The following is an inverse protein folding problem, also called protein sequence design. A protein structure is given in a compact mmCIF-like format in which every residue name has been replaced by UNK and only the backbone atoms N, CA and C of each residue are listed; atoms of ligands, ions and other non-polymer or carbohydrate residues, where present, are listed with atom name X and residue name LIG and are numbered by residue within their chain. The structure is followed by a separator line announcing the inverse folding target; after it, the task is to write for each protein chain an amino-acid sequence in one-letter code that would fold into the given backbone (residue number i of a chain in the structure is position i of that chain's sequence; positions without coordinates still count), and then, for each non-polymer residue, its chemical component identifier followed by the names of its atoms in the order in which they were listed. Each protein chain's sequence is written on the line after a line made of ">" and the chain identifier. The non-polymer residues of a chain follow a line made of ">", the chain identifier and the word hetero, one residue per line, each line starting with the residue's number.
data_IF_215656922826
#
_entry.id   IF_215656922826
#
_cell.length_a   1.000
_cell.length_b   1.000
_cell.length_c   1.000
_cell.angle_alpha   90.00
_cell.angle_beta   90.00
_cell.angle_gamma   90.00
#
_symmetry.space_group_name_H-M   'P 1'
#
loop_
_entity.id
_entity.type
_entity.pdbx_description
1 polymer ?
#
# COMPACT_ATOMS: atom_id res chain seq x y z
N UNK A 1 -27.97 -23.44 18.10
CA UNK A 1 -27.97 -22.29 17.38
C UNK A 1 -26.71 -21.30 18.06
N UNK A 2 -25.42 -21.65 17.16
CA UNK A 2 -24.64 -20.90 17.05
C UNK A 2 -24.82 -19.11 16.24
N UNK A 3 -24.71 -18.34 16.73
CA UNK A 3 -24.88 -16.93 16.21
C UNK A 3 -23.22 -17.11 15.98
N UNK A 4 -22.80 -17.06 14.92
CA UNK A 4 -21.37 -16.43 14.22
C UNK A 4 -21.55 -14.86 13.97
N UNK A 5 -20.70 -14.53 15.34
CA UNK A 5 -20.60 -12.93 15.87
C UNK A 5 -19.24 -13.00 14.60
N UNK A 6 -19.88 -12.55 13.22
CA UNK A 6 -19.35 -12.12 12.54
C UNK A 6 -18.92 -10.41 12.76
N UNK A 7 -17.78 -10.37 13.48
CA UNK A 7 -17.34 -8.79 13.44
C UNK A 7 -17.73 -7.80 12.25
N UNK A 8 -18.06 -6.32 12.57
CA UNK A 8 -18.52 -6.16 11.11
C UNK A 8 -17.10 -5.99 10.78
N UNK A 9 -16.98 -6.23 9.37
CA UNK A 9 -15.98 -6.42 8.38
C UNK A 9 -15.76 -5.15 7.87
N UNK A 10 -14.99 -3.83 8.36
CA UNK A 10 -14.99 -2.56 7.63
C UNK A 10 -14.54 -2.96 5.76
N UNK A 11 -15.82 -1.79 5.25
CA UNK A 11 -15.36 -1.96 4.11
C UNK A 11 -14.17 -1.08 3.52
N UNK A 12 -13.04 -1.68 2.98
CA UNK A 12 -12.17 -1.27 2.50
C UNK A 12 -12.15 0.44 1.46
N UNK A 13 -11.79 0.87 1.94
CA UNK A 13 -11.84 2.62 1.47
C UNK A 13 -9.88 3.05 1.04
N UNK A 14 -9.42 2.61 0.44
CA UNK A 14 -7.78 2.71 -0.79
C UNK A 14 -8.52 4.45 -0.95
N UNK A 15 -7.51 4.93 -0.59
CA UNK A 15 -7.24 6.17 -1.33
C UNK A 15 -5.48 6.22 -2.24
N UNK A 16 -5.90 6.15 -3.93
CA UNK A 16 -4.43 6.32 -4.65
C UNK A 16 -4.25 7.85 -5.24
N UNK A 17 -3.49 8.43 -4.05
CA UNK A 17 -2.90 9.58 -4.69
C UNK A 17 -2.19 9.59 -5.96
N UNK A 18 -2.45 10.38 -7.24
CA UNK A 18 -1.24 10.17 -8.05
C UNK A 18 -0.94 11.61 -9.04
N UNK A 19 -0.10 11.59 -9.04
CA UNK A 19 0.75 12.29 -9.44
C UNK A 19 1.62 12.21 -11.20
N UNK A 20 1.22 11.61 -11.78
CA UNK A 20 2.21 11.06 -12.87
C UNK A 20 1.40 9.91 -13.54
N UNK A 21 1.74 9.80 -15.08
CA UNK A 21 0.81 8.47 -15.74
C UNK A 21 1.12 7.64 -15.77
N UNK A 22 2.97 7.69 -15.43
CA UNK A 22 3.86 6.37 -15.44
C UNK A 22 3.58 5.38 -14.70
N UNK A 23 3.36 5.40 -13.16
CA UNK A 23 3.03 4.70 -12.27
C UNK A 23 1.73 4.81 -11.66
N UNK A 24 0.54 5.75 -12.67
CA UNK A 24 -0.87 5.26 -12.00
C UNK A 24 -1.60 3.93 -12.41
N UNK A 25 -1.48 3.64 -13.79
CA UNK A 25 -1.93 2.56 -13.89
C UNK A 25 -1.27 1.15 -12.75
N UNK A 26 -0.03 0.84 -12.42
CA UNK A 26 0.50 0.12 -11.45
C UNK A 26 -0.05 0.35 -9.64
N UNK A 27 0.10 1.37 -9.71
CA UNK A 27 -0.66 1.88 -8.74
C UNK A 27 -2.17 1.43 -8.09
N UNK A 28 -2.55 1.69 -9.08
CA UNK A 28 -4.42 0.97 -9.23
C UNK A 28 -4.47 -0.74 -9.35
N UNK A 29 -3.60 -1.35 -10.40
CA UNK A 29 -3.38 -3.06 -10.31
C UNK A 29 -3.19 -2.90 -8.70
N UNK A 30 -2.04 -2.14 -7.56
CA UNK A 30 -1.54 -2.68 -6.61
C UNK A 30 -3.03 -2.68 -5.75
N UNK A 31 -3.49 -1.61 -5.87
CA UNK A 31 -4.73 -1.14 -4.88
C UNK A 31 -5.54 -2.27 -5.12
N UNK A 32 -6.47 -2.80 -6.26
CA UNK A 32 -7.44 -3.63 -6.68
C UNK A 32 -6.84 -5.04 -6.04
N UNK A 33 -5.30 -5.21 -6.18
CA UNK A 33 -4.89 -6.76 -5.54
C UNK A 33 -4.61 -6.52 -4.72
N UNK A 34 -4.63 -5.45 -3.70
CA UNK A 34 -4.97 -5.49 -1.90
C UNK A 34 -6.08 -5.69 -1.33
N UNK A 35 -6.81 -5.10 -1.65
CA UNK A 35 -8.50 -5.30 -1.85
C UNK A 35 -8.71 -6.74 -1.59
N UNK A 36 -10.41 -6.98 -0.93
CA UNK A 36 -11.15 -7.94 -0.68
C UNK A 36 -11.76 -8.20 -2.48
N UNK A 37 -11.57 -9.41 -3.11
CA UNK A 37 -11.59 -9.62 -4.44
C UNK A 37 -13.56 -9.87 -4.74
N UNK A 38 -14.38 -9.54 -4.08
CA UNK A 38 -15.52 -9.72 -4.16
C UNK A 38 -16.25 -7.89 -3.70
N UNK A 39 -15.37 -7.11 -3.63
CA UNK A 39 -15.63 -5.66 -3.00
C UNK A 39 -15.44 -4.74 -4.20
N UNK A 40 -16.36 -4.56 -4.98
CA UNK A 40 -16.11 -3.64 -5.97
C UNK A 40 -16.29 -2.21 -6.21
N UNK A 41 -16.43 -1.96 -4.93
CA UNK A 41 -16.14 -0.30 -5.03
C UNK A 41 -15.60 -0.07 -3.79
N UNK A 42 -14.90 1.33 -2.72
CA UNK A 42 -13.51 1.28 -1.62
C UNK A 42 -12.67 2.00 -2.72
N UNK A 43 -12.41 2.15 -3.83
CA UNK A 43 -11.53 2.79 -4.77
C UNK A 43 -11.66 4.16 -4.95
N UNK A 44 -10.53 4.99 -4.56
CA UNK A 44 -10.49 6.65 -4.40
C UNK A 44 -9.21 7.14 -5.06
N UNK A 45 -9.67 7.56 -6.22
CA UNK A 45 -8.21 8.42 -6.71
C UNK A 45 -7.99 9.75 -6.46
N UNK A 46 -6.99 10.53 -6.38
CA UNK A 46 -6.88 11.89 -6.30
C UNK A 46 -5.57 12.42 -7.02
N UNK A 47 -5.84 13.48 -7.59
CA UNK A 47 -4.87 14.00 -7.92
C UNK A 47 -5.24 15.59 -7.10
N UNK A 48 -3.95 16.15 -6.54
CA UNK A 48 -3.82 17.10 -5.46
C UNK A 48 -3.54 18.57 -6.83
N UNK A 49 -3.93 19.33 -6.99
CA UNK A 49 -3.16 20.39 -7.63
C UNK A 49 -2.56 21.32 -6.75
N UNK A 50 -1.32 22.14 -6.71
CA UNK A 50 -0.77 22.83 -5.78
C UNK A 50 -1.26 24.36 -6.52
N UNK A 51 -2.33 25.30 -6.09
CA UNK A 51 -2.63 26.02 -6.26
C UNK A 51 -2.02 27.22 -6.18
N UNK A 52 -0.21 27.23 -5.71
CA UNK A 52 0.41 28.60 -6.20
C UNK A 52 0.77 28.33 -7.51
N UNK A 53 0.77 26.96 -7.76
CA UNK A 53 1.58 26.78 -9.54
C UNK A 53 0.20 27.66 -10.52
N UNK A 54 0.60 28.39 -11.35
CA UNK A 54 -0.42 29.47 -12.05
C UNK A 54 -0.12 27.96 -13.50
N UNK A 55 -0.49 27.17 -14.04
CA UNK A 55 -0.91 26.47 -15.09
C UNK A 55 -2.05 26.04 -15.14
N UNK A 56 -3.06 26.57 -16.35
CA UNK A 56 -4.03 26.41 -16.70
C UNK A 56 -4.41 24.77 -17.36
N UNK A 57 -2.97 24.33 -17.89
CA UNK A 57 -3.55 22.35 -18.22
C UNK A 57 -3.06 21.54 -16.99
N UNK A 58 -2.72 22.41 -15.44
CA UNK A 58 -2.85 21.14 -14.26
C UNK A 58 -4.14 20.28 -14.06
N UNK A 59 -5.10 21.59 -14.40
CA UNK A 59 -6.56 21.11 -14.22
C UNK A 59 -6.76 19.79 -15.06
N UNK A 60 -6.44 19.78 -16.54
CA UNK A 60 -6.75 19.06 -17.79
C UNK A 60 -6.00 17.55 -17.17
N UNK A 61 -5.00 18.15 -17.02
CA UNK A 61 -3.62 16.37 -16.93
C UNK A 61 -4.28 15.88 -15.50
N UNK A 62 -4.54 16.84 -14.81
CA UNK A 62 -5.06 15.82 -13.37
C UNK A 62 -6.41 15.19 -13.69
N UNK A 63 -7.56 15.55 -14.45
CA UNK A 63 -8.55 14.97 -14.81
C UNK A 63 -8.52 13.51 -15.88
N UNK A 64 -7.29 13.87 -17.00
CA UNK A 64 -7.05 12.50 -17.84
C UNK A 64 -6.71 11.64 -16.51
N UNK A 65 -5.26 11.98 -15.95
CA UNK A 65 -4.90 11.11 -14.91
C UNK A 65 -6.24 10.57 -14.04
N UNK A 66 -6.89 11.07 -13.66
CA UNK A 66 -8.13 10.62 -13.11
C UNK A 66 -8.83 9.23 -13.75
N UNK A 67 -9.15 9.78 -15.03
CA UNK A 67 -9.93 9.13 -15.77
C UNK A 67 -9.38 8.02 -16.40
N UNK A 68 -8.30 8.21 -16.62
CA UNK A 68 -7.36 7.05 -16.94
C UNK A 68 -7.32 5.38 -15.61
N UNK A 69 -7.18 6.31 -14.59
CA UNK A 69 -7.37 5.37 -13.23
C UNK A 69 -8.68 4.50 -12.95
N UNK A 70 -9.91 5.47 -12.99
CA UNK A 70 -10.88 4.83 -13.23
C UNK A 70 -11.14 3.66 -14.45
N UNK A 71 -10.87 4.29 -15.44
CA UNK A 71 -10.76 2.88 -16.82
C UNK A 71 -9.97 1.98 -16.26
N UNK A 72 -8.47 2.05 -15.89
CA UNK A 72 -8.12 0.86 -15.64
C UNK A 72 -8.80 -0.12 -14.16
N UNK A 73 -9.69 0.59 -12.86
CA UNK A 73 -10.09 0.05 -12.19
C UNK A 73 -11.54 -0.64 -13.21
N UNK A 74 -12.12 0.19 -13.91
CA UNK A 74 -13.78 -0.30 -14.46
C UNK A 74 -13.09 -1.75 -15.41
N UNK A 75 -11.97 -2.06 -16.19
CA UNK A 75 -11.52 -3.09 -16.88
C UNK A 75 -11.68 -4.14 -15.67
N UNK A 76 -10.88 -4.28 -14.65
CA UNK A 76 -11.35 -5.05 -13.66
C UNK A 76 -12.59 -5.61 -13.01
N UNK A 77 -13.45 -4.78 -13.41
CA UNK A 77 -15.18 -5.08 -12.62
C UNK A 77 -14.67 -4.04 -11.37
N UNK A 78 -13.83 -2.72 -11.14
CA UNK A 78 -14.09 -2.39 -10.06
C UNK A 78 -14.57 -0.89 -9.95
N UNK A 79 -15.44 -0.06 -9.00
CA UNK A 79 -15.78 1.25 -9.21
C UNK A 79 -14.73 2.27 -8.63
N UNK A 80 -14.21 3.07 -9.27
CA UNK A 80 -13.00 4.29 -8.79
C UNK A 80 -13.70 5.62 -8.54
N UNK A 81 -14.31 6.33 -7.60
CA UNK A 81 -14.49 7.94 -7.26
C UNK A 81 -13.01 8.60 -7.33
N UNK A 82 -13.44 9.46 -8.75
CA UNK A 82 -12.21 10.58 -9.40
C UNK A 82 -12.29 11.76 -8.19
N UNK A 83 -11.24 12.15 -7.38
CA UNK A 83 -11.21 13.42 -6.36
C UNK A 83 -10.11 14.55 -7.33
N UNK A 84 -10.71 15.66 -7.49
CA UNK A 84 -9.73 16.73 -7.87
C UNK A 84 -9.72 17.66 -6.88
N UNK A 85 -8.56 17.78 -6.55
CA UNK A 85 -8.76 19.24 -4.88
C UNK A 85 -7.15 20.45 -5.53
N UNK A 86 -7.35 21.48 -4.90
CA UNK A 86 -6.83 22.18 -5.26
C UNK A 86 -5.89 22.42 -3.28
N UNK A 87 -5.09 22.61 -3.39
CA UNK A 87 -4.16 22.69 -1.71
C UNK A 87 -2.99 23.47 -2.23
N UNK A 88 -2.68 23.95 -1.33
CA UNK A 88 -1.36 24.77 -1.42
C UNK A 88 -0.34 23.89 -0.76
N UNK A 89 -0.73 22.94 -0.19
CA UNK A 89 -0.12 21.57 0.25
C UNK A 89 -0.69 19.88 0.24
N UNK A 90 0.12 19.54 -0.45
CA UNK A 90 -0.62 18.33 -1.41
C UNK A 90 -0.77 17.47 -0.17
N UNK A 91 0.38 17.45 1.12
CA UNK A 91 0.03 16.53 1.61
C UNK A 91 -1.25 16.55 2.57
N UNK A 92 -2.11 17.86 2.84
CA UNK A 92 -2.84 18.49 3.44
C UNK A 92 -4.43 17.92 3.00
N UNK A 93 -4.46 18.23 1.61
CA UNK A 93 -4.95 17.66 0.56
C UNK A 93 -5.48 16.12 0.91
N UNK A 94 -4.35 15.01 0.96
CA UNK A 94 -4.31 13.74 1.23
C UNK A 94 -5.28 13.55 2.64
N UNK A 95 -4.89 14.47 3.19
CA UNK A 95 -5.31 14.30 4.78
C UNK A 95 -6.98 14.46 5.15
N UNK A 96 -6.91 15.58 4.29
CA UNK A 96 -8.33 15.97 4.16
C UNK A 96 -9.52 14.91 3.58
N UNK A 97 -8.73 14.78 2.25
CA UNK A 97 -9.73 13.42 2.03
C UNK A 97 -9.68 11.97 3.06
N UNK A 98 -8.76 11.94 3.41
CA UNK A 98 -8.73 10.44 4.78
C UNK A 98 -10.09 10.54 5.54
N UNK A 99 -9.91 12.22 5.86
CA UNK A 99 -11.17 12.02 6.86
C UNK A 99 -12.36 12.50 6.39
N UNK A 100 -12.57 12.93 5.36
CA UNK A 100 -13.53 13.14 4.51
C UNK A 100 -14.14 12.13 3.96
N UNK A 101 -13.28 11.11 3.50
CA UNK A 101 -13.77 9.73 2.81
C UNK A 101 -13.64 8.36 3.86
N UNK A 102 -13.64 8.87 5.29
CA UNK A 102 -13.22 7.54 5.58
C UNK A 102 -12.33 6.45 5.70
N UNK A 103 -11.29 6.62 4.75
CA UNK A 103 -9.96 6.09 4.03
C UNK A 103 -9.30 4.56 5.22
N UNK A 104 -9.08 4.01 4.98
CA UNK A 104 -8.53 3.11 5.77
C UNK A 104 -7.03 2.71 5.65
N UNK A 105 -6.73 2.81 4.03
CA UNK A 105 -5.04 2.49 3.79
C UNK A 105 -5.01 3.48 2.82
N UNK A 106 -3.82 4.03 2.29
CA UNK A 106 -3.39 4.76 1.37
C UNK A 106 -2.56 4.10 0.59
N UNK A 107 -2.63 4.19 -1.04
CA UNK A 107 -1.42 3.20 -1.87
C UNK A 107 -0.80 4.28 -2.92
N UNK A 108 0.74 4.63 -2.64
CA UNK A 108 1.12 6.06 -3.73
C UNK A 108 2.09 5.16 -3.34
N UNK A 109 2.95 6.34 -4.82
CA UNK A 109 4.10 5.93 -5.29
C UNK A 109 5.06 6.25 -5.05
N UNK A 110 6.02 5.64 -4.54
CA UNK A 110 7.40 6.51 -4.17
C UNK A 110 8.24 6.71 -5.02
N UNK A 111 8.22 8.41 -4.66
CA UNK A 111 9.44 9.55 -5.74
C UNK A 111 10.88 9.27 -4.74
N UNK A 112 11.90 8.26 -6.11
CA UNK A 112 13.57 9.15 -5.37
C UNK A 112 13.69 10.56 -5.21
N UNK A 113 13.61 11.21 -4.47
CA UNK A 113 14.08 12.29 -4.19
C UNK A 113 16.16 12.23 -4.19
N UNK A 114 16.75 12.90 -5.06
CA UNK A 114 17.85 12.55 -5.70
C UNK A 114 18.51 13.70 -4.85
N UNK A 115 17.97 14.13 -3.98
CA UNK A 115 18.91 15.37 -3.11
C UNK A 115 19.92 14.46 -2.63
N UNK A 116 21.52 15.21 -2.40
CA UNK A 116 22.35 14.54 -1.52
C UNK A 116 21.91 14.77 0.02
N UNK A 117 21.13 13.77 0.64
CA UNK A 117 21.40 14.15 2.34
C UNK A 117 19.89 14.12 2.17
N UNK A 118 18.84 13.69 1.19
CA UNK A 118 17.76 13.68 1.43
C UNK A 118 17.19 11.95 2.24
N UNK A 119 16.22 11.75 3.06
CA UNK A 119 15.54 10.51 3.59
C UNK A 119 15.02 10.17 2.27
N UNK A 120 15.67 8.88 1.95
CA UNK A 120 14.58 7.81 0.67
C UNK A 120 13.16 7.97 0.45
N UNK A 121 12.45 8.24 1.76
CA UNK A 121 11.10 8.69 1.57
C UNK A 121 10.75 9.98 1.18
N UNK A 122 10.23 10.45 0.63
CA UNK A 122 10.45 12.25 0.19
C UNK A 122 9.73 13.10 0.96
N UNK A 123 9.87 14.30 1.02
CA UNK A 123 9.20 15.24 2.16
C UNK A 123 8.01 15.41 2.08
N UNK A 124 7.29 14.97 1.31
CA UNK A 124 5.75 14.67 0.75
C UNK A 124 5.02 13.53 1.77
N UNK A 125 6.22 12.67 1.75
CA UNK A 125 5.66 11.36 1.77
C UNK A 125 5.91 11.68 3.70
N UNK A 126 7.23 11.82 4.10
CA UNK A 126 7.14 12.37 5.66
C UNK A 126 6.52 13.47 6.09
N UNK A 127 5.43 14.51 5.37
CA UNK A 127 4.80 15.36 6.10
C UNK A 127 3.30 14.60 5.78
N UNK A 128 2.76 13.59 5.13
CA UNK A 128 2.05 12.61 5.34
C UNK A 128 1.89 11.70 5.96
N UNK A 129 2.93 11.03 6.53
CA UNK A 129 3.30 9.82 7.70
C UNK A 129 2.97 10.99 9.40
N UNK A 130 3.29 12.48 9.24
CA UNK A 130 3.05 13.03 10.14
C UNK A 130 1.68 13.54 10.31
N UNK A 131 1.36 13.65 9.65
CA UNK A 131 -0.69 14.31 9.77
C UNK A 131 -1.41 12.64 9.94
N UNK A 132 -0.85 12.19 9.21
CA UNK A 132 -1.93 10.56 8.87
C UNK A 132 -1.55 9.34 10.13
N UNK A 133 -2.90 8.97 10.67
CA UNK A 133 -2.42 7.95 11.41
C UNK A 133 -2.89 6.48 10.38
N UNK A 134 -2.97 6.33 9.25
CA UNK A 134 -3.54 5.29 8.24
C UNK A 134 -2.94 4.78 7.89
N UNK A 135 -2.88 3.42 7.58
CA UNK A 135 -1.46 2.60 6.94
C UNK A 135 -0.83 2.96 5.84
N UNK A 136 0.01 3.31 5.16
CA UNK A 136 0.40 3.97 3.64
C UNK A 136 1.43 2.79 2.96
N UNK A 137 1.14 2.69 1.70
CA UNK A 137 1.66 1.34 0.91
C UNK A 137 2.66 2.49 0.33
N UNK A 138 3.81 3.06 0.12
CA UNK A 138 4.83 3.20 -0.76
C UNK A 138 5.37 2.12 -2.00
N UNK A 139 4.98 2.12 -3.34
CA UNK A 139 5.18 1.13 -4.14
C UNK A 139 6.29 2.55 -5.08
N UNK A 140 7.34 1.40 -6.01
CA UNK A 140 8.06 1.64 -6.63
C UNK A 140 7.49 0.79 -7.62
N UNK A 141 7.37 1.15 -8.91
CA UNK A 141 6.68 -0.16 -9.87
C UNK A 141 8.20 -0.25 -10.93
N UNK A 142 9.03 -1.28 -10.94
CA UNK A 142 10.05 -1.44 -11.80
C UNK A 142 9.28 -2.30 -12.86
N UNK A 143 9.02 -3.22 -12.62
CA UNK A 143 8.13 -4.22 -13.52
C UNK A 143 6.65 -4.06 -13.42
N UNK A 144 5.78 -4.65 -14.29
CA UNK A 144 4.07 -4.70 -14.25
C UNK A 144 4.06 -5.81 -13.21
N UNK A 145 3.25 -5.41 -12.01
CA UNK A 145 2.75 -6.09 -10.66
C UNK A 145 2.63 -7.55 -11.32
N UNK A 146 1.55 -7.98 -12.61
CA UNK A 146 1.26 -9.31 -13.20
C UNK A 146 2.62 -9.94 -13.13
N UNK A 147 3.50 -9.41 -13.29
CA UNK A 147 4.76 -9.90 -13.88
C UNK A 147 5.45 -10.48 -12.88
N UNK A 148 5.14 -10.18 -11.32
CA UNK A 148 5.93 -10.58 -10.09
C UNK A 148 5.46 -11.74 -9.81
N UNK A 149 6.81 -12.96 -9.25
CA UNK A 149 6.26 -14.17 -8.79
C UNK A 149 6.36 -14.47 -7.78
N UNK A 150 7.27 -13.38 -6.82
CA UNK A 150 6.97 -13.78 -5.46
C UNK A 150 7.44 -12.15 -4.64
N UNK A 151 6.66 -12.35 -3.60
CA UNK A 151 6.66 -11.02 -2.84
C UNK A 151 7.23 -11.21 -1.85
N UNK A 152 8.21 -10.33 -1.47
CA UNK A 152 9.46 -10.77 -0.01
C UNK A 152 8.90 -9.72 1.00
N UNK A 153 8.39 -10.06 2.06
CA UNK A 153 7.81 -9.32 2.93
C UNK A 153 8.99 -9.45 4.89
N UNK A 154 9.93 -8.50 4.44
CA UNK A 154 10.56 -8.30 5.63
C UNK A 154 9.92 -7.49 6.73
N UNK A 155 9.42 -8.20 8.19
CA UNK A 155 8.49 -7.85 8.88
C UNK A 155 9.15 -7.47 10.38
N UNK A 156 9.80 -6.71 11.10
CA UNK A 156 10.83 -5.97 11.95
C UNK A 156 10.00 -7.01 13.34
N UNK A 157 11.03 -6.84 14.61
CA UNK A 157 10.46 -7.33 16.08
C UNK A 157 9.32 -6.38 16.34
N UNK A 158 8.21 -6.97 17.38
CA UNK A 158 7.43 -6.02 17.82
C UNK A 158 5.96 -5.54 17.12
N UNK A 159 6.81 -5.66 15.13
CA UNK A 159 5.40 -5.40 14.51
C UNK A 159 3.78 -5.57 14.89
N UNK A 160 3.65 -6.70 15.52
CA UNK A 160 2.19 -7.61 16.03
C UNK A 160 1.64 -6.22 16.81
N UNK A 161 2.32 -5.04 17.44
CA UNK A 161 2.06 -4.58 18.19
C UNK A 161 1.47 -2.65 17.62
N UNK A 162 1.73 -2.55 16.49
CA UNK A 162 1.19 -1.37 15.95
C UNK A 162 -0.43 -1.83 15.40
N UNK A 163 -0.75 -0.94 15.63
CA UNK A 163 -2.35 -0.24 15.58
C UNK A 163 -3.09 -0.98 13.84
N UNK A 164 -1.67 -0.71 12.92
CA UNK A 164 -2.03 -0.91 11.81
C UNK A 164 -1.80 -2.63 11.20
N UNK A 165 -1.56 -3.33 12.37
CA UNK A 165 -0.72 -4.72 11.80
C UNK A 165 -1.79 -5.71 11.42
N UNK A 166 -3.13 -5.86 12.07
CA UNK A 166 -4.08 -6.37 11.68
C UNK A 166 -4.74 -6.11 9.99
N UNK A 167 -4.58 -4.65 9.49
CA UNK A 167 -5.14 -4.24 8.34
C UNK A 167 -3.76 -4.36 7.63
N UNK A 168 -2.16 -4.01 7.58
CA UNK A 168 -1.68 -4.53 6.40
C UNK A 168 -1.30 -5.99 6.21
N UNK A 169 -1.75 -6.85 7.53
CA UNK A 169 -1.73 -8.81 7.17
C UNK A 169 -2.64 -8.92 6.13
N UNK A 170 -3.85 -8.06 6.68
CA UNK A 170 -4.67 -8.77 5.36
C UNK A 170 -4.60 -8.14 4.02
N UNK A 171 -4.29 -7.09 3.61
CA UNK A 171 -3.80 -6.34 2.57
C UNK A 171 -3.17 -7.22 2.13
N UNK A 172 -1.58 -7.48 2.60
CA UNK A 172 -0.51 -8.70 2.13
C UNK A 172 -1.23 -10.47 1.84
N UNK A 173 -2.67 -10.61 2.25
CA UNK A 173 -2.82 -12.26 1.99
C UNK A 173 -3.89 -11.68 0.68
N UNK A 174 -4.28 -10.20 1.06
CA UNK A 174 -5.43 -10.21 0.19
C UNK A 174 -4.28 -10.71 -1.58
N UNK A 175 -3.64 -9.95 -1.52
CA UNK A 175 -2.23 -9.58 -2.74
C UNK A 175 -2.06 -11.22 -2.94
N UNK A 176 -1.72 -12.17 -2.17
CA UNK A 176 -0.86 -13.53 -2.18
C UNK A 176 -2.34 -14.19 -2.66
N UNK A 177 -3.78 -13.90 -2.52
CA UNK A 177 -4.99 -14.94 -2.80
C UNK A 177 -5.11 -14.31 -4.69
N UNK A 178 -5.06 -12.84 -4.74
CA UNK A 178 -5.49 -12.32 -5.84
C UNK A 178 -4.76 -12.34 -6.63
N UNK A 179 -3.60 -12.80 -6.67
CA UNK A 179 -2.64 -12.79 -7.77
C UNK A 179 -1.85 -14.49 -7.91
N UNK A 180 -1.33 -14.47 -9.07
CA UNK A 180 -0.26 -16.10 -8.91
C UNK A 180 0.77 -15.55 -8.04
N UNK A 181 1.13 -14.75 -7.66
CA UNK A 181 2.60 -14.48 -6.77
C UNK A 181 2.58 -15.87 -5.63
N UNK A 182 3.91 -15.99 -5.24
CA UNK A 182 3.81 -16.01 -3.70
C UNK A 182 4.23 -15.45 -2.96
N UNK A 183 4.06 -15.45 -1.31
CA UNK A 183 4.41 -14.18 -0.58
C UNK A 183 5.51 -14.67 0.09
N UNK A 184 6.30 -14.37 0.75
CA UNK A 184 7.69 -14.90 2.14
C UNK A 184 7.63 -14.16 2.74
N UNK A 185 6.88 -14.40 4.39
CA UNK A 185 7.53 -14.06 5.34
C UNK A 185 8.60 -14.19 5.97
N UNK A 186 9.72 -12.89 6.25
CA UNK A 186 10.78 -13.13 7.03
C UNK A 186 10.54 -12.07 8.17
N UNK A 187 10.70 -12.55 9.55
CA UNK A 187 10.32 -12.24 10.65
C UNK A 187 11.10 -12.41 11.72
N UNK A 188 11.68 -12.35 13.27
CA UNK A 188 12.09 -12.36 14.53
C UNK A 188 11.29 -13.54 15.03
N UNK A 189 11.71 -14.86 15.63
CA UNK A 189 10.84 -15.72 15.90
C UNK A 189 9.65 -15.17 16.88
N UNK A 190 9.88 -14.59 17.36
CA UNK A 190 9.20 -13.49 18.69
C UNK A 190 7.82 -13.41 17.82
N UNK A 191 8.31 -12.32 16.72
CA UNK A 191 6.96 -11.86 15.44
C UNK A 191 6.40 -12.86 14.94
N UNK A 192 6.84 -13.81 14.35
CA UNK A 192 6.58 -14.86 13.87
C UNK A 192 5.23 -15.90 13.92
N UNK A 193 5.29 -15.44 15.09
CA UNK A 193 3.79 -16.49 15.93
C UNK A 193 2.78 -15.22 15.42
N UNK A 194 2.34 -14.32 15.40
CA UNK A 194 1.51 -13.66 15.08
C UNK A 194 0.96 -13.79 13.45
N UNK A 195 2.22 -13.85 12.52
CA UNK A 195 2.12 -13.60 11.08
C UNK A 195 1.49 -15.17 10.71
N UNK A 196 1.81 -16.27 11.49
CA UNK A 196 1.34 -17.32 10.68
C UNK A 196 -0.52 -17.58 11.12
N UNK A 197 -1.45 -17.85 10.10
CA UNK A 197 -2.73 -18.11 10.43
C UNK A 197 -3.15 -19.05 11.44
N UNK A 198 -3.85 -18.90 12.44
CA UNK A 198 -4.76 -20.06 13.44
C UNK A 198 -5.00 -20.98 12.60
N UNK A 199 -4.61 -22.13 12.97
CA UNK A 199 -5.28 -23.48 13.02
C UNK A 199 -6.52 -23.78 11.76
N UNK A 200 -6.08 -24.08 10.64
CA UNK A 200 -7.55 -24.08 9.35
C UNK A 200 -7.30 -23.23 8.35
N UNK A 201 -6.43 -22.27 8.36
CA UNK A 201 -6.42 -20.86 7.25
C UNK A 201 -5.00 -20.79 6.53
N UNK A 202 -4.37 -21.92 5.98
CA UNK A 202 -3.19 -22.13 5.19
C UNK A 202 -3.70 -21.87 3.76
N UNK A 203 -3.12 -20.85 3.29
CA UNK A 203 -3.22 -20.57 2.24
C UNK A 203 -1.83 -21.12 1.79
N UNK A 204 -1.95 -21.71 0.23
CA UNK A 204 -0.86 -22.47 -0.03
C UNK A 204 0.27 -21.62 -0.66
N UNK A 205 -0.15 -20.15 -1.26
CA UNK A 205 0.67 -19.10 -1.27
C UNK A 205 1.81 -18.43 -0.24
N UNK A 206 1.26 -19.23 1.13
CA UNK A 206 2.41 -17.90 2.09
C UNK A 206 3.33 -18.64 2.46
N UNK A 207 4.89 -18.58 2.69
CA UNK A 207 5.54 -19.10 3.18
C UNK A 207 6.14 -17.78 4.05
N UNK A 208 6.30 -18.73 5.33
CA UNK A 208 7.05 -17.64 6.77
C UNK A 208 7.89 -18.45 7.00
N UNK A 209 9.35 -17.65 7.06
CA UNK A 209 10.65 -18.05 7.32
C UNK A 209 11.50 -17.19 8.72
N UNK A 210 11.54 -17.32 9.77
CA UNK A 210 12.05 -17.24 10.42
C UNK A 210 14.05 -16.37 10.37
N UNK A 211 13.44 -15.31 10.53
CA UNK A 211 14.86 -14.44 10.47
C UNK A 211 15.59 -13.38 11.60
N UNK A 212 15.97 -14.14 12.86
CA UNK A 212 16.54 -13.61 13.66
C UNK A 212 17.34 -12.64 13.81
N UNK A 213 18.38 -12.47 12.82
CA UNK A 213 19.22 -11.56 12.18
C UNK A 213 19.53 -10.80 11.34
N UNK A 214 20.45 -9.36 11.55
CA UNK A 214 20.57 -8.76 9.90
C UNK A 214 21.08 -9.51 9.00
N UNK A 215 22.13 -10.51 9.75
CA UNK A 215 23.12 -11.41 8.68
C UNK A 215 22.13 -12.20 7.43
N UNK A 216 21.26 -12.81 8.09
CA UNK A 216 20.10 -13.68 7.82
C UNK A 216 19.42 -12.34 6.29
N UNK A 217 19.47 -11.39 6.57
CA UNK A 217 18.66 -10.37 5.46
C UNK A 217 19.28 -9.99 4.58
N UNK A 218 20.55 -9.81 4.71
CA UNK A 218 22.03 -9.52 3.68
C UNK A 218 21.97 -10.58 3.38
N UNK A 219 21.99 -12.14 3.36
CA UNK A 219 21.82 -13.17 2.55
C UNK A 219 20.27 -13.29 1.70
N UNK A 220 19.74 -12.87 1.33
CA UNK A 220 18.38 -12.43 1.13
C UNK A 220 18.49 -11.52 -0.08
N UNK A 221 19.28 -10.43 -0.03
CA UNK A 221 20.27 -9.70 -1.09
C UNK A 221 20.52 -10.92 -2.39
N UNK A 222 21.12 -12.00 -2.23
CA UNK A 222 21.86 -12.56 -2.69
C UNK A 222 20.88 -13.82 -3.53
N UNK A 223 19.52 -13.87 -2.87
CA UNK A 223 18.78 -15.01 -3.30
C UNK A 223 17.32 -14.41 -4.21
N UNK A 224 17.25 -12.61 -4.16
CA UNK A 224 16.60 -12.10 -4.81
C UNK A 224 16.78 -12.25 -6.36
N UNK A 225 15.29 -12.05 -6.65
CA UNK A 225 15.45 -12.52 -8.25
C UNK A 225 14.96 -11.06 -8.78
N UNK A 226 15.33 -11.02 -10.20
CA UNK A 226 14.33 -10.07 -10.94
C UNK A 226 12.83 -9.76 -10.87
N UNK A 227 11.98 -10.95 -10.87
CA UNK A 227 10.68 -10.42 -11.02
C UNK A 227 10.27 -11.26 -9.53
N UNK A 228 10.78 -10.91 -8.52
CA UNK A 228 10.86 -10.12 -6.85
C UNK A 228 10.02 -9.25 -6.64
N UNK A 229 8.93 -8.88 -5.51
CA UNK A 229 8.76 -7.29 -5.07
C UNK A 229 9.76 -7.83 -3.77
N UNK A 230 10.00 -6.40 -3.38
CA UNK A 230 10.27 -6.42 -1.91
C UNK A 230 9.38 -5.51 -1.00
N UNK A 231 9.20 -5.68 0.37
CA UNK A 231 8.42 -5.24 1.14
C UNK A 231 9.22 -4.87 2.53
N UNK A 232 9.15 -3.81 2.78
CA UNK A 232 9.39 -4.01 4.06
C UNK A 232 8.23 -2.43 5.26
N UNK A 233 8.22 -3.54 5.70
CA UNK A 233 6.75 -3.22 7.26
C UNK A 233 8.14 -2.25 7.63
N UNK A 234 7.67 -1.02 8.34
CA UNK A 234 7.93 -0.19 9.00
C UNK A 234 7.12 0.60 10.12
N UNK A 235 7.66 1.41 11.26
CA UNK A 235 6.90 2.00 12.06
C UNK A 235 7.32 3.33 12.06
N UNK A 236 6.64 3.97 12.15
CA UNK A 236 7.13 5.77 12.75
C UNK A 236 7.70 5.74 14.25
N UNK A 237 8.77 6.09 14.32
CA UNK A 237 9.93 6.08 15.28
C UNK A 237 9.20 6.43 17.06
N UNK A 238 8.03 7.21 16.96
CA UNK A 238 7.18 8.13 18.27
C UNK A 238 6.07 7.54 18.43
N UNK A 239 5.59 6.22 17.58
CA UNK A 239 4.49 5.48 18.37
C UNK A 239 4.42 3.79 18.73
N UNK A 240 5.97 3.50 19.03
CA UNK A 240 6.06 2.47 19.95
C UNK A 240 6.17 3.03 21.33
N UNK A 241 5.40 3.16 22.07
CA UNK A 241 5.26 3.22 23.47
C UNK A 241 4.69 1.90 24.10
#
# INVERSE_FOLDING_TARGET
>A
AQDDDKEPQEEDHILIPLANEQTAYELVCLSMTLKKAKERNGLYALNAIDNKVEDPNLEKQGRKLLDMAAQAAASADNYMQQLLRYDVNIANAIVSVVKERNISDIVMGMHHDRTPGGSGIGRMAADLLGYSNVTTFFYHPEQPLTTVKRHLVIVPEKAEKEAGFQLWMQKLRNLAENSSARIVFYAPASTMQYLRPSRGKRSSKAEYVVSDCWDDLTALTYETKRDDCLWVVMSLRDRLS
#
